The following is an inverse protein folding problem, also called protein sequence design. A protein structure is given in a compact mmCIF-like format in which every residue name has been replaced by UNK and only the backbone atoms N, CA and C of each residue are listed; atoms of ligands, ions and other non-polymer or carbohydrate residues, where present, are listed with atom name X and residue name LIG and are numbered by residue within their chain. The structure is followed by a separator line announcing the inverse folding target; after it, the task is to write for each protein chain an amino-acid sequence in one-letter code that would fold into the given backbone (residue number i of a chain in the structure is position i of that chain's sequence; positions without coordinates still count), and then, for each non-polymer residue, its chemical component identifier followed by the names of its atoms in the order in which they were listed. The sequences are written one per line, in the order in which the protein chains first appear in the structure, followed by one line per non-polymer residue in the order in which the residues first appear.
data_IF_154145048810
#
_entry.id   IF_154145048810
#
_cell.length_a   1.000
_cell.length_b   1.000
_cell.length_c   1.000
_cell.angle_alpha   90.00
_cell.angle_beta   90.00
_cell.angle_gamma   90.00
#
_symmetry.space_group_name_H-M   'P 1'
#
loop_
_entity.id
_entity.type
_entity.pdbx_description
1 polymer ?
#
# COMPACT_ATOMS: atom_id res chain seq x y z
N UNK A 1 15.76 2.43 23.52
CA UNK A 1 16.30 3.93 23.01
C UNK A 1 15.07 4.18 22.46
N UNK A 2 13.68 4.90 23.16
CA UNK A 2 12.58 5.72 22.60
C UNK A 2 13.14 6.72 22.81
N UNK A 3 13.23 7.13 21.43
CA UNK A 3 13.96 8.99 21.49
C UNK A 3 13.21 9.97 21.46
N UNK A 4 11.88 9.46 21.51
CA UNK A 4 11.04 10.29 22.12
C UNK A 4 10.38 10.81 23.69
N UNK A 5 10.34 9.35 24.34
CA UNK A 5 10.85 9.32 25.60
C UNK A 5 12.06 10.37 25.99
N UNK A 6 13.18 9.90 25.42
CA UNK A 6 14.31 9.54 26.04
C UNK A 6 14.75 11.33 25.77
N UNK A 7 14.18 12.19 24.84
CA UNK A 7 14.27 13.78 25.04
C UNK A 7 13.28 14.36 25.72
N UNK A 8 12.37 13.99 26.21
CA UNK A 8 11.34 14.90 26.61
C UNK A 8 12.12 15.93 27.79
N UNK A 9 13.57 15.43 28.59
CA UNK A 9 13.77 16.46 29.16
C UNK A 9 14.98 17.26 28.65
N UNK A 10 15.27 16.93 27.39
CA UNK A 10 16.21 17.61 26.37
C UNK A 10 16.20 18.97 25.84
N UNK A 11 14.72 19.20 25.72
CA UNK A 11 14.19 19.86 25.09
C UNK A 11 14.28 20.21 23.61
N UNK A 12 15.42 19.21 23.20
CA UNK A 12 15.46 18.88 21.56
C UNK A 12 14.76 19.05 20.81
N UNK A 13 14.46 19.56 19.15
CA UNK A 13 13.73 19.35 18.54
C UNK A 13 13.64 17.76 17.66
N UNK A 14 12.83 17.07 17.76
CA UNK A 14 12.42 16.07 16.92
C UNK A 14 11.90 16.06 15.67
N UNK A 15 11.75 15.12 14.77
CA UNK A 15 10.96 14.67 13.36
C UNK A 15 10.92 13.61 13.24
N UNK A 16 9.78 12.93 13.42
CA UNK A 16 9.47 11.19 13.47
C UNK A 16 8.80 10.63 12.17
N UNK A 17 9.38 9.95 11.37
CA UNK A 17 8.94 9.00 9.99
C UNK A 17 8.39 7.76 10.64
N UNK A 18 7.28 7.49 10.88
CA UNK A 18 6.44 6.36 11.28
C UNK A 18 5.80 5.27 10.32
N UNK A 19 5.30 4.20 10.61
CA UNK A 19 4.57 3.46 10.30
C UNK A 19 3.09 4.15 9.29
N UNK A 20 2.78 3.62 8.50
CA UNK A 20 1.50 4.11 7.59
C UNK A 20 0.49 3.05 7.81
N UNK A 21 -0.76 3.24 7.32
CA UNK A 21 -1.76 1.98 7.07
C UNK A 21 -3.01 2.73 5.69
N UNK A 22 -2.22 2.90 4.59
CA UNK A 22 -2.40 3.81 3.48
C UNK A 22 -3.68 3.28 2.75
N UNK A 23 -4.86 3.64 2.72
CA UNK A 23 -5.74 3.08 2.05
C UNK A 23 -5.53 3.61 0.39
N UNK A 24 -5.82 2.32 -0.86
CA UNK A 24 -6.02 2.71 -2.12
C UNK A 24 -7.44 2.69 -2.50
N UNK A 25 -8.09 3.86 -3.19
CA UNK A 25 -9.48 3.87 -3.51
C UNK A 25 -9.84 3.71 -4.87
N UNK A 26 -9.75 2.84 -5.60
CA UNK A 26 -10.22 2.39 -6.74
C UNK A 26 -12.18 3.06 -7.04
N UNK A 27 -12.32 4.02 -7.93
CA UNK A 27 -13.66 4.04 -8.32
C UNK A 27 -14.09 3.75 -9.32
N UNK A 28 -15.20 3.64 -9.44
CA UNK A 28 -16.22 2.71 -11.07
C UNK A 28 -15.63 3.06 -12.06
N UNK A 29 -14.94 4.32 -12.29
CA UNK A 29 -14.98 4.62 -13.63
C UNK A 29 -13.26 4.47 -14.47
N UNK A 30 -12.54 3.23 -13.37
CA UNK A 30 -11.20 3.09 -13.61
C UNK A 30 -10.95 2.35 -14.81
N UNK A 31 -9.40 2.16 -15.44
CA UNK A 31 -9.36 1.62 -16.24
C UNK A 31 -8.70 0.23 -15.52
N UNK A 32 -9.17 -0.76 -15.76
CA UNK A 32 -8.79 -2.29 -14.56
C UNK A 32 -7.97 -2.98 -15.14
N UNK A 33 -7.19 -2.99 -16.56
CA UNK A 33 -5.82 -3.80 -16.24
C UNK A 33 -5.08 -2.84 -15.77
N UNK A 34 -4.77 -1.34 -16.48
CA UNK A 34 -3.73 -0.48 -15.79
C UNK A 34 -3.88 -0.53 -14.07
N UNK A 35 -5.14 -0.37 -13.39
CA UNK A 35 -5.25 -0.02 -11.90
C UNK A 35 -4.61 -1.48 -11.94
N UNK A 36 -5.09 -2.58 -11.81
CA UNK A 36 -4.31 -3.70 -11.36
C UNK A 36 -2.81 -3.78 -11.40
N UNK A 37 -2.05 -3.25 -12.27
CA UNK A 37 -0.73 -3.05 -12.09
C UNK A 37 -0.28 -2.16 -11.29
N UNK A 38 -0.63 -1.13 -10.79
CA UNK A 38 -0.49 -0.08 -10.11
C UNK A 38 -0.68 -0.65 -8.24
N UNK A 39 -1.47 -1.67 -8.51
CA UNK A 39 -2.08 -2.01 -7.35
C UNK A 39 -1.23 -3.43 -6.55
N UNK A 40 -0.79 -3.41 -7.67
CA UNK A 40 0.18 -4.94 -7.43
C UNK A 40 1.58 -4.47 -7.12
N UNK A 41 2.00 -3.29 -7.51
CA UNK A 41 2.91 -2.18 -7.17
C UNK A 41 2.92 -2.02 -5.92
N UNK A 42 1.92 -1.21 -5.75
CA UNK A 42 1.56 0.01 -4.24
C UNK A 42 1.87 -1.60 -3.30
N UNK A 43 0.99 -2.38 -3.77
CA UNK A 43 0.78 -3.32 -2.17
C UNK A 43 2.32 -4.19 -2.26
N UNK A 44 3.37 -5.03 -3.07
CA UNK A 44 4.22 -5.81 -3.41
C UNK A 44 5.91 -5.06 -3.35
N UNK A 45 5.24 -3.70 -3.71
CA UNK A 45 7.19 -2.98 -3.86
C UNK A 45 7.53 -3.41 -2.71
N UNK A 46 9.18 -3.17 -2.57
CA UNK A 46 9.97 -3.87 -1.54
C UNK A 46 9.49 -5.08 -0.67
N UNK A 47 8.50 -5.78 -1.30
CA UNK A 47 8.08 -7.04 -0.85
C UNK A 47 7.13 -6.68 0.41
N UNK A 48 6.55 -5.43 0.24
CA UNK A 48 5.30 -4.85 1.23
C UNK A 48 5.99 -3.96 1.73
N UNK A 49 7.36 -4.01 2.22
CA UNK A 49 8.00 -3.60 3.65
C UNK A 49 8.17 -1.44 3.03
N UNK A 50 7.40 -1.00 2.89
CA UNK A 50 7.04 0.34 2.58
C UNK A 50 5.59 1.23 3.79
N UNK A 51 6.96 1.89 4.43
CA UNK A 51 5.74 3.04 4.70
C UNK A 51 4.38 3.66 4.41
N UNK A 52 4.64 3.47 3.52
CA UNK A 52 3.70 4.59 2.38
C UNK A 52 3.14 3.49 0.98
N UNK A 53 3.30 2.33 1.77
CA UNK A 53 2.59 1.32 0.39
C UNK A 53 0.97 0.78 0.71
N UNK A 54 0.23 0.69 0.05
CA UNK A 54 -0.82 0.39 0.14
C UNK A 54 -1.49 -0.83 0.75
N UNK A 55 -2.15 -0.49 2.05
CA UNK A 55 -2.28 -2.00 2.85
C UNK A 55 -3.84 -1.72 2.96
N UNK A 56 -4.35 -1.13 2.83
CA UNK A 56 -6.41 -1.10 2.05
C UNK A 56 -6.79 -1.04 1.57
N UNK A 57 -7.46 -1.89 0.49
CA UNK A 57 -7.57 -2.05 -0.76
C UNK A 57 -9.49 -1.39 -0.46
N UNK A 58 -10.31 -0.16 -1.14
CA UNK A 58 -11.68 0.33 -0.79
C UNK A 58 -12.06 -0.02 -2.48
N UNK A 59 -12.68 -0.57 -3.08
CA UNK A 59 -12.78 -0.88 -4.42
C UNK A 59 -14.68 -1.15 -4.82
N UNK A 60 -14.84 -0.08 -5.42
CA UNK A 60 -16.42 -0.10 -5.83
C UNK A 60 -16.85 -1.27 -6.27
N UNK A 61 -18.00 -1.36 -6.06
CA UNK A 61 -18.71 -3.01 -6.51
C UNK A 61 -18.82 -3.29 -7.93
N UNK A 62 -19.09 -2.06 -8.99
CA UNK A 62 -18.98 -2.67 -9.93
C UNK A 62 -17.47 -3.24 -10.50
N UNK A 63 -16.49 -2.71 -10.14
CA UNK A 63 -15.28 -2.94 -11.02
C UNK A 63 -14.62 -3.95 -9.91
N UNK A 64 -14.88 -4.32 -8.93
CA UNK A 64 -13.69 -5.12 -7.78
C UNK A 64 -13.71 -6.83 -8.45
N UNK A 65 -14.64 -7.02 -9.05
CA UNK A 65 -14.73 -8.99 -9.27
C UNK A 65 -13.64 -8.85 -10.61
N UNK A 66 -13.46 -7.80 -11.59
CA UNK A 66 -12.67 -7.91 -12.57
C UNK A 66 -11.27 -7.60 -11.84
N UNK A 67 -11.18 -6.43 -10.98
CA UNK A 67 -9.94 -6.13 -10.36
C UNK A 67 -9.22 -7.44 -9.75
N UNK A 68 -10.02 -7.67 -8.89
CA UNK A 68 -9.39 -9.20 -8.78
C UNK A 68 -9.10 -10.07 -9.53
N UNK A 69 -9.91 -10.35 -10.66
CA UNK A 69 -9.00 -11.36 -11.45
C UNK A 69 -7.92 -10.62 -11.67
N UNK A 70 -7.62 -9.82 -12.40
CA UNK A 70 -6.14 -9.26 -12.71
C UNK A 70 -5.04 -9.64 -12.20
N UNK A 71 -5.23 -8.66 -10.84
CA UNK A 71 -4.50 -8.99 -9.62
C UNK A 71 -3.87 -10.13 -9.33
N UNK A 72 -4.86 -11.00 -9.31
CA UNK A 72 -4.23 -12.39 -8.88
C UNK A 72 -3.85 -13.27 -10.36
N UNK A 73 -4.48 -13.18 -11.76
CA UNK A 73 -3.22 -13.21 -12.64
C UNK A 73 -1.44 -12.48 -12.51
N UNK A 74 -1.63 -11.40 -12.30
CA UNK A 74 -0.25 -11.17 -12.15
C UNK A 74 0.12 -11.57 -11.16
N UNK A 75 -0.14 -11.43 -9.96
CA UNK A 75 0.47 -12.10 -8.49
C UNK A 75 0.83 -13.44 -8.58
N UNK A 76 0.43 -13.97 -9.74
CA UNK A 76 0.73 -16.04 -9.51
C UNK A 76 2.00 -15.43 -10.41
N UNK A 77 2.29 -14.61 -11.16
CA UNK A 77 3.17 -14.62 -11.98
C UNK A 77 4.87 -13.87 -11.44
N UNK A 78 4.56 -13.33 -10.42
CA UNK A 78 5.80 -12.86 -9.37
C UNK A 78 6.22 -14.14 -8.43
N UNK A 79 5.06 -14.96 -8.28
CA UNK A 79 5.66 -15.65 -7.29
C UNK A 79 5.77 -17.16 -7.76
N UNK A 80 6.46 -17.38 -8.96
CA UNK A 80 6.37 -18.35 -10.10
C UNK A 80 7.64 -19.09 -10.28
N UNK A 81 8.73 -18.79 -9.32
CA UNK A 81 10.17 -19.01 -9.33
C UNK A 81 9.94 -20.01 -8.44
#
# INVERSE_FOLDING_TARGET
MDYYQDNKEGCLHVTLELGGKDPFIVCKDVDVPHVAQVVVRAALQSSGQNCVGAKRFYVHKDVYSSLVVVVVKIVKLVTAI
#
